data_IF_270847301455
#
_entry.id   IF_270847301455
#
_cell.length_a   1.000
_cell.length_b   1.000
_cell.length_c   1.000
_cell.angle_alpha   90.00
_cell.angle_beta   90.00
_cell.angle_gamma   90.00
#
_symmetry.space_group_name_H-M   'P 1'
#
loop_
_entity.id
_entity.type
_entity.pdbx_description
1 polymer ?
#
# COMPACT_ATOMS: atom_id res chain seq x y z
N UNK A 1 -55.64 72.35 5.85
CA UNK A 1 -56.59 71.30 5.25
C UNK A 1 -55.28 70.11 5.54
N UNK A 2 -55.87 68.77 5.79
CA UNK A 2 -54.93 67.72 5.86
C UNK A 2 -54.59 67.09 4.52
N UNK A 3 -53.21 66.34 4.60
CA UNK A 3 -52.80 64.82 4.25
C UNK A 3 -51.79 64.46 4.29
N UNK A 4 -51.65 63.98 5.37
CA UNK A 4 -50.51 62.95 6.10
C UNK A 4 -50.25 62.00 4.86
N UNK A 5 -49.22 61.61 4.26
CA UNK A 5 -48.83 60.31 3.39
C UNK A 5 -48.28 60.02 4.58
N UNK A 6 -48.74 58.09 4.89
CA UNK A 6 -47.80 57.41 5.76
C UNK A 6 -47.32 56.48 4.90
N UNK A 7 -45.75 56.36 4.51
CA UNK A 7 -45.34 55.46 3.65
C UNK A 7 -44.59 54.14 4.39
N UNK A 8 -45.42 53.50 4.39
CA UNK A 8 -45.04 51.81 4.85
C UNK A 8 -43.72 51.42 4.26
N UNK A 9 -42.09 51.51 5.18
CA UNK A 9 -40.89 50.76 4.75
C UNK A 9 -41.26 49.10 5.29
N UNK A 10 -40.46 48.58 4.56
CA UNK A 10 -40.65 47.49 4.49
C UNK A 10 -39.01 47.32 4.64
N UNK A 11 -38.48 46.60 5.86
CA UNK A 11 -37.44 46.68 5.62
C UNK A 11 -37.07 44.85 5.57
N UNK A 12 -36.14 44.65 4.31
CA UNK A 12 -35.53 43.82 4.09
C UNK A 12 -34.62 43.30 5.19
N UNK A 13 -34.51 42.13 5.54
CA UNK A 13 -33.72 41.74 6.56
C UNK A 13 -32.66 41.11 5.69
N UNK A 14 -31.40 41.39 5.62
CA UNK A 14 -30.02 40.30 5.15
C UNK A 14 -29.26 39.70 6.04
N UNK A 15 -29.67 38.63 6.15
CA UNK A 15 -29.19 37.37 6.73
C UNK A 15 -27.92 37.44 6.26
N UNK A 16 -26.47 37.98 6.70
CA UNK A 16 -25.17 37.48 6.05
C UNK A 16 -25.02 35.93 6.78
N UNK A 17 -25.19 35.23 5.51
CA UNK A 17 -24.43 33.90 5.81
C UNK A 17 -22.65 33.85 6.34
N UNK A 18 -22.35 32.95 7.80
CA UNK A 18 -21.30 33.02 7.59
C UNK A 18 -20.43 32.18 6.88
N UNK A 19 -19.59 32.79 5.92
CA UNK A 19 -18.04 32.20 5.34
C UNK A 19 -17.60 31.02 6.19
N UNK A 20 -18.04 29.92 5.78
CA UNK A 20 -16.91 28.59 6.06
C UNK A 20 -15.54 28.78 5.62
N UNK A 21 -14.88 29.00 6.50
CA UNK A 21 -13.09 28.92 6.34
C UNK A 21 -12.85 27.35 5.90
N UNK A 22 -12.71 27.30 4.54
CA UNK A 22 -12.48 25.67 4.08
C UNK A 22 -10.99 25.59 4.66
N UNK A 23 -11.13 24.25 5.23
CA UNK A 23 -9.77 23.55 5.78
C UNK A 23 -8.68 23.28 4.96
N UNK A 24 -7.45 23.93 4.39
CA UNK A 24 -6.58 24.14 3.38
C UNK A 24 -5.98 22.14 3.83
N UNK A 25 -6.46 20.94 3.08
CA UNK A 25 -5.79 19.99 2.67
C UNK A 25 -4.50 20.30 2.37
N UNK A 26 -3.36 19.79 3.48
CA UNK A 26 -1.97 19.67 3.45
C UNK A 26 -1.49 18.72 2.41
N UNK A 27 -1.24 19.14 1.24
CA UNK A 27 -0.59 18.44 -0.10
C UNK A 27 1.10 18.78 0.65
N UNK A 28 1.16 16.83 1.08
CA UNK A 28 2.44 16.78 1.61
C UNK A 28 3.03 16.46 -0.47
N UNK A 29 3.99 17.10 0.14
CA UNK A 29 5.06 17.42 -1.47
C UNK A 29 5.45 16.24 -1.67
N UNK A 30 5.86 15.65 -2.76
CA UNK A 30 6.67 14.46 -2.82
C UNK A 30 7.96 14.23 -2.21
N UNK A 31 7.84 12.89 -1.86
CA UNK A 31 9.11 12.87 -0.32
C UNK A 31 9.89 12.40 -1.22
N UNK A 32 10.98 13.59 -1.22
CA UNK A 32 12.39 13.58 -1.38
C UNK A 32 13.34 12.61 -0.55
N UNK A 33 13.54 11.81 -1.40
CA UNK A 33 14.26 10.54 -0.55
C UNK A 33 15.65 11.16 -0.94
N UNK A 34 16.80 11.05 0.34
CA UNK A 34 18.25 11.54 0.11
C UNK A 34 18.76 9.99 -0.03
N UNK A 35 19.98 10.08 -1.80
CA UNK A 35 20.23 8.52 -2.07
C UNK A 35 20.68 8.10 -0.77
N UNK A 36 20.89 6.78 -0.82
CA UNK A 36 21.16 6.07 0.61
C UNK A 36 22.50 5.93 0.32
N UNK A 37 23.44 6.39 1.19
CA UNK A 37 24.72 6.24 1.14
C UNK A 37 25.47 5.26 1.79
N UNK A 38 24.31 3.91 2.59
CA UNK A 38 25.25 3.24 2.89
C UNK A 38 24.76 1.64 2.59
N UNK A 39 24.95 1.43 1.25
CA UNK A 39 24.29 -0.13 0.83
C UNK A 39 25.28 -0.81 1.21
N UNK A 40 24.74 -1.80 1.85
CA UNK A 40 25.44 -2.85 2.46
C UNK A 40 24.67 -4.43 1.18
N UNK A 41 25.96 -4.80 0.81
CA UNK A 41 25.58 -6.43 0.23
C UNK A 41 24.92 -7.35 1.53
N UNK A 42 23.90 -8.27 1.01
CA UNK A 42 23.60 -9.17 1.99
C UNK A 42 23.18 -10.30 0.88
N UNK A 43 23.05 -11.60 1.46
CA UNK A 43 22.41 -12.67 0.46
C UNK A 43 21.15 -13.38 1.59
N UNK A 44 20.46 -13.98 0.50
CA UNK A 44 19.37 -14.52 1.12
C UNK A 44 19.28 -15.55 0.01
N UNK A 45 18.60 -16.74 0.85
CA UNK A 45 18.41 -17.93 -0.05
C UNK A 45 17.38 -17.80 -1.09
N UNK A 46 16.33 -17.26 -0.96
CA UNK A 46 15.05 -17.04 -1.14
C UNK A 46 14.52 -15.76 -1.65
N UNK A 47 14.89 -14.83 -0.69
CA UNK A 47 14.71 -12.87 -1.33
C UNK A 47 15.99 -12.71 -2.51
N UNK A 48 15.06 -11.68 -2.91
CA UNK A 48 16.31 -10.48 -3.97
C UNK A 48 15.64 -9.58 -3.80
N UNK A 49 16.18 -8.48 -3.84
CA UNK A 49 15.44 -7.12 -3.77
C UNK A 49 15.99 -6.09 -2.47
N UNK A 50 15.56 -5.31 -2.34
CA UNK A 50 15.80 -3.84 -0.81
C UNK A 50 14.99 -4.55 0.21
N UNK A 51 15.98 -4.21 0.81
CA UNK A 51 15.74 -4.05 2.36
C UNK A 51 16.48 -2.68 3.40
N UNK A 52 15.93 -1.84 3.79
CA UNK A 52 16.62 -1.03 4.62
C UNK A 52 16.41 -1.05 6.10
N UNK A 53 16.94 -1.13 7.29
CA UNK A 53 17.25 -1.65 8.40
C UNK A 53 17.55 -0.61 9.20
N UNK A 54 17.02 -0.91 10.64
CA UNK A 54 17.64 0.00 11.89
C UNK A 54 16.33 0.70 12.33
N UNK A 55 15.18 -0.21 12.35
CA UNK A 55 13.90 0.51 12.79
C UNK A 55 13.62 1.86 12.59
N UNK A 56 12.02 2.10 13.64
CA UNK A 56 11.74 3.19 13.47
C UNK A 56 10.35 3.35 11.63
N UNK A 57 10.54 2.66 11.34
CA UNK A 57 9.74 2.13 9.56
C UNK A 57 8.36 2.67 9.72
N UNK A 58 7.45 3.72 9.26
CA UNK A 58 5.99 3.63 9.62
C UNK A 58 5.54 3.53 8.12
N UNK A 59 6.04 3.38 7.11
CA UNK A 59 5.35 3.12 5.72
C UNK A 59 6.60 2.91 4.90
N UNK A 60 6.29 1.96 3.58
CA UNK A 60 6.68 1.35 2.80
C UNK A 60 5.88 1.38 2.24
N UNK A 61 6.29 1.92 0.63
CA UNK A 61 5.70 1.61 -0.76
C UNK A 61 6.89 0.91 -1.76
N UNK A 62 6.29 0.85 -2.87
CA UNK A 62 7.02 -0.13 -3.93
C UNK A 62 6.20 -0.30 -5.20
N UNK A 63 6.02 0.23 -6.35
CA UNK A 63 5.47 -0.07 -7.68
C UNK A 63 6.47 -1.02 -8.93
N UNK A 64 5.60 -2.14 -8.89
CA UNK A 64 6.23 -2.89 -9.87
C UNK A 64 5.38 -3.24 -10.94
N UNK A 65 5.98 -3.81 -12.33
CA UNK A 65 5.53 -4.40 -13.11
C UNK A 65 5.36 -5.95 -12.77
N UNK A 66 4.13 -6.57 -13.13
CA UNK A 66 3.74 -7.84 -12.70
C UNK A 66 4.68 -8.55 -14.19
N UNK A 67 5.44 -9.41 -13.69
CA UNK A 67 6.36 -10.40 -14.41
C UNK A 67 5.54 -11.41 -15.58
N UNK A 68 5.98 -11.70 -16.03
CA UNK A 68 5.07 -13.04 -17.28
C UNK A 68 6.19 -14.05 -16.95
N UNK A 69 5.85 -15.10 -16.45
CA UNK A 69 5.86 -16.45 -16.22
C UNK A 69 6.48 -16.86 -17.42
N UNK A 70 7.75 -17.62 -17.16
CA UNK A 70 7.89 -18.73 -18.25
C UNK A 70 7.64 -19.89 -17.35
N UNK A 71 6.65 -20.95 -17.76
CA UNK A 71 6.35 -21.93 -16.85
C UNK A 71 6.76 -23.69 -17.53
N UNK A 72 7.68 -24.18 -16.87
CA UNK A 72 7.53 -25.85 -17.02
C UNK A 72 6.62 -26.37 -16.64
N UNK A 73 6.93 -27.91 -16.94
CA UNK A 73 6.07 -28.61 -16.27
C UNK A 73 5.86 -28.46 -15.25
N UNK A 74 7.14 -28.46 -14.15
CA UNK A 74 7.03 -28.53 -12.81
C UNK A 74 6.10 -27.73 -11.94
N UNK A 75 5.98 -27.39 -10.73
CA UNK A 75 5.05 -26.99 -10.27
C UNK A 75 6.52 -25.79 -9.41
N UNK A 76 6.49 -24.70 -9.46
CA UNK A 76 7.53 -23.65 -9.19
C UNK A 76 6.33 -22.30 -8.36
N UNK A 77 7.33 -21.41 -7.56
CA UNK A 77 6.42 -20.36 -6.93
C UNK A 77 7.37 -19.41 -7.02
N UNK A 78 6.67 -18.13 -7.12
CA UNK A 78 7.24 -17.06 -7.38
C UNK A 78 6.23 -15.49 -6.75
N UNK A 79 6.92 -14.92 -5.89
CA UNK A 79 6.03 -13.77 -4.98
C UNK A 79 6.64 -12.56 -5.23
N UNK A 80 6.33 -11.47 -5.66
CA UNK A 80 6.11 -9.97 -5.49
C UNK A 80 5.71 -9.12 -4.59
N UNK A 81 6.56 -8.10 -3.53
CA UNK A 81 6.06 -7.85 -2.43
C UNK A 81 6.71 -6.77 -1.71
N UNK A 82 5.93 -5.86 -0.93
CA UNK A 82 6.34 -4.91 -0.58
C UNK A 82 5.92 -5.30 1.18
N UNK A 83 6.78 -5.15 2.32
CA UNK A 83 6.46 -5.43 3.58
C UNK A 83 7.56 -4.66 4.42
N UNK A 84 6.90 -4.33 5.53
CA UNK A 84 7.70 -4.26 6.50
C UNK A 84 8.56 -5.25 7.76
N UNK A 85 9.17 -5.38 8.11
CA UNK A 85 9.98 -6.25 9.03
C UNK A 85 10.21 -7.43 7.88
N UNK A 86 10.92 -8.98 8.17
CA UNK A 86 11.32 -9.72 8.21
C UNK A 86 12.67 -9.51 8.16
N UNK A 87 13.68 -8.72 7.25
CA UNK A 87 15.31 -8.98 7.37
C UNK A 87 15.68 -8.36 9.37
N UNK A 88 16.05 -9.01 10.36
CA UNK A 88 16.19 -9.25 11.36
C UNK A 88 15.31 -9.10 12.30
N UNK A 89 13.77 -9.56 12.02
CA UNK A 89 12.91 -9.86 12.73
C UNK A 89 12.21 -11.00 12.23
N UNK A 90 10.88 -11.67 13.14
CA UNK A 90 10.41 -12.84 12.94
C UNK A 90 8.82 -12.46 12.87
N UNK A 91 8.63 -11.01 12.17
CA UNK A 91 7.24 -10.94 11.62
C UNK A 91 7.56 -10.44 10.12
N UNK A 92 6.60 -10.29 9.53
CA UNK A 92 6.45 -9.35 8.26
C UNK A 92 4.91 -9.44 8.06
N UNK A 93 4.80 -7.63 7.64
CA UNK A 93 3.82 -7.48 7.39
C UNK A 93 3.68 -7.00 6.06
N UNK A 94 2.99 -7.70 5.18
CA UNK A 94 3.22 -7.55 3.57
C UNK A 94 1.99 -7.41 2.65
N UNK A 95 2.16 -6.65 1.19
CA UNK A 95 1.26 -7.25 0.19
C UNK A 95 2.19 -7.43 -0.83
N UNK A 96 1.42 -8.10 -1.61
CA UNK A 96 2.27 -9.02 -3.06
C UNK A 96 1.66 -9.24 -3.91
N UNK A 97 2.04 -9.61 -5.07
CA UNK A 97 1.60 -10.61 -6.19
C UNK A 97 2.10 -11.97 -6.60
N UNK A 98 1.53 -12.73 -6.63
CA UNK A 98 2.28 -14.26 -7.10
C UNK A 98 2.12 -14.46 -8.72
N UNK A 99 3.20 -15.06 -9.11
CA UNK A 99 3.14 -15.74 -10.41
C UNK A 99 3.59 -17.52 -10.20
N UNK A 100 2.48 -18.00 -10.00
CA UNK A 100 3.28 -19.53 -9.62
C UNK A 100 2.70 -20.17 -10.94
N UNK A 101 3.71 -21.39 -11.18
CA UNK A 101 3.58 -22.48 -12.29
C UNK A 101 3.32 -23.17 -12.09
N UNK A 102 2.04 -23.98 -12.29
CA UNK A 102 1.70 -25.25 -12.03
C UNK A 102 1.15 -26.07 -13.66
N UNK A 103 1.16 -27.06 -14.56
CA UNK A 103 1.39 -27.92 -15.13
C UNK A 103 1.85 -27.39 -16.43
N UNK A 104 3.19 -26.21 -16.31
CA UNK A 104 3.02 -25.47 -17.36
C UNK A 104 2.53 -24.05 -17.93
N UNK A 105 1.12 -23.81 -16.54
CA UNK A 105 0.56 -23.02 -17.04
C UNK A 105 1.13 -21.52 -15.90
N UNK A 106 0.79 -20.73 -15.53
CA UNK A 106 1.03 -19.62 -14.37
C UNK A 106 -0.24 -19.30 -14.54
N UNK A 107 -0.08 -19.15 -12.69
CA UNK A 107 -1.35 -18.54 -12.18
C UNK A 107 -0.89 -16.94 -11.35
N UNK A 108 -1.72 -16.34 -11.71
CA UNK A 108 -1.41 -15.17 -11.27
C UNK A 108 -2.46 -14.64 -9.77
N UNK A 109 -2.01 -13.67 -8.96
CA UNK A 109 -3.14 -13.46 -7.94
C UNK A 109 -2.84 -12.19 -7.11
N UNK A 110 -3.15 -11.69 -6.49
CA UNK A 110 -3.00 -11.11 -5.19
C UNK A 110 -2.78 -11.45 -3.60
N UNK A 111 -2.26 -11.07 -3.17
CA UNK A 111 -2.36 -11.30 -1.44
C UNK A 111 -2.10 -10.23 -0.55
N UNK A 112 -2.31 -10.65 0.61
CA UNK A 112 -1.46 -9.65 2.17
C UNK A 112 -1.39 -11.14 3.29
N UNK A 113 -0.59 -10.46 3.60
CA UNK A 113 -0.05 -11.63 4.94
C UNK A 113 0.38 -10.97 6.05
N UNK A 114 0.18 -11.27 7.24
CA UNK A 114 0.89 -10.99 8.82
C UNK A 114 1.46 -12.08 9.23
N UNK A 115 2.42 -12.42 8.69
CA UNK A 115 3.83 -13.67 9.31
C UNK A 115 3.73 -13.30 10.57
N UNK A 116 3.57 -14.59 11.31
CA UNK A 116 3.36 -15.86 10.96
C UNK A 116 2.09 -16.68 10.57
N UNK A 117 1.40 -15.82 10.51
CA UNK A 117 -0.22 -16.21 9.92
C UNK A 117 -0.30 -16.74 8.35
N UNK A 118 -1.19 -17.38 7.97
CA UNK A 118 -0.97 -17.56 6.20
C UNK A 118 -1.45 -16.91 5.42
N UNK A 119 -1.27 -16.04 4.26
CA UNK A 119 -1.56 -15.17 3.03
C UNK A 119 -2.98 -15.88 2.80
N UNK A 120 -3.75 -14.20 2.70
CA UNK A 120 -5.18 -14.02 2.33
C UNK A 120 -5.32 -13.35 0.85
N UNK A 121 -5.52 -14.58 0.03
CA UNK A 121 -5.94 -14.03 -1.18
C UNK A 121 -6.91 -12.40 -1.62
N UNK A 122 -6.12 -12.21 -2.62
CA UNK A 122 -7.64 -10.65 -2.91
C UNK A 122 -7.86 -11.22 -4.13
N UNK A 123 -9.38 -10.34 -3.97
CA UNK A 123 -10.42 -10.38 -5.30
C UNK A 123 -10.08 -9.54 -6.04
N UNK A 124 -8.61 -8.96 -5.96
CA UNK A 124 -8.19 -8.63 -7.89
C UNK A 124 -7.45 -9.06 -8.26
N UNK A 125 -8.10 -8.67 -9.75
CA UNK A 125 -7.26 -9.31 -11.32
C UNK A 125 -5.80 -9.02 -11.45
N UNK A 126 -5.03 -10.07 -11.43
CA UNK A 126 -3.93 -9.85 -12.08
C UNK A 126 -3.02 -10.49 -13.10
N UNK A 127 -3.10 -9.50 -14.06
CA UNK A 127 -2.65 -9.97 -15.72
C UNK A 127 -0.75 -9.29 -15.52
N UNK A 128 0.14 -10.59 -16.93
CA UNK A 128 1.60 -9.75 -16.97
C UNK A 128 1.21 -9.02 -17.55
N UNK A 129 2.54 -7.54 -17.17
CA UNK A 129 2.66 -6.35 -17.37
C UNK A 129 1.75 -5.26 -16.72
N UNK A 130 0.80 -5.93 -15.57
CA UNK A 130 0.01 -4.73 -15.13
C UNK A 130 0.75 -3.97 -14.25
N UNK A 131 0.99 -2.69 -13.99
CA UNK A 131 1.69 -1.56 -13.10
C UNK A 131 0.74 -1.65 -11.69
N UNK A 132 1.56 -2.70 -10.40
CA UNK A 132 0.65 -3.09 -9.54
C UNK A 132 1.58 -1.67 -8.38
N UNK A 133 0.87 -1.12 -7.53
CA UNK A 133 1.40 -0.02 -6.53
C UNK A 133 1.42 -1.06 -5.24
N UNK A 134 2.34 -1.35 -4.08
CA UNK A 134 1.59 -2.13 -2.69
C UNK A 134 1.90 -0.79 -1.81
N UNK A 135 1.47 -1.26 -0.78
CA UNK A 135 1.84 -0.36 0.49
C UNK A 135 1.61 -0.44 1.26
N UNK A 136 2.01 -0.24 2.91
CA UNK A 136 2.37 -1.45 4.12
C UNK A 136 2.12 0.23 5.43
N UNK A 137 1.38 0.45 6.09
CA UNK A 137 1.85 1.30 6.66
C UNK A 137 1.06 1.16 8.55
N UNK A 138 1.51 1.39 9.02
CA UNK A 138 1.79 1.47 10.74
C UNK A 138 0.65 2.90 10.55
N UNK A 139 -0.40 2.44 11.12
CA UNK A 139 -1.85 3.15 11.73
C UNK A 139 -2.03 3.03 12.94
N UNK A 140 -1.01 2.90 13.81
CA UNK A 140 -0.97 2.82 15.56
C UNK A 140 -1.58 1.93 16.29
N UNK A 141 -1.35 1.98 17.65
CA UNK A 141 -1.95 0.87 17.83
C UNK A 141 -1.35 -0.59 17.86
N UNK A 142 0.04 -0.67 17.26
CA UNK A 142 0.20 -2.00 16.81
C UNK A 142 -0.50 -2.39 15.49
N UNK A 143 -1.11 -1.67 14.54
CA UNK A 143 -2.11 -2.40 13.33
C UNK A 143 -1.04 -1.36 12.22
N UNK A 144 -1.39 -2.03 11.10
CA UNK A 144 -0.97 -2.26 9.57
C UNK A 144 -1.82 -1.97 8.93
N UNK A 145 -2.23 -1.05 7.72
CA UNK A 145 -2.83 -0.78 6.65
C UNK A 145 -2.07 -1.12 5.76
N UNK A 146 -2.56 -2.66 5.42
CA UNK A 146 -2.14 -2.98 3.93
C UNK A 146 -2.84 -3.17 2.49
N UNK A 147 -2.27 -2.14 1.38
CA UNK A 147 -3.00 -1.72 0.58
C UNK A 147 -1.74 -2.45 -0.83
N UNK A 148 -3.11 -3.01 -1.74
CA UNK A 148 -2.40 -3.06 -3.18
C UNK A 148 -3.45 -2.52 -4.38
N UNK A 149 -3.32 -1.65 -5.11
CA UNK A 149 -3.62 -0.86 -6.53
C UNK A 149 -2.89 -1.40 -7.49
N UNK A 150 -3.69 -2.13 -8.31
CA UNK A 150 -3.66 -2.19 -10.17
C UNK A 150 -3.77 -1.16 -10.79
N UNK A 151 -2.79 -0.20 -11.12
CA UNK A 151 -2.52 0.99 -11.61
C UNK A 151 -3.38 0.89 -13.19
N UNK A 152 -3.19 -0.36 -14.04
CA UNK A 152 -3.91 -0.34 -14.98
C UNK A 152 -5.10 -1.00 -15.00
N UNK A 153 -5.52 -1.44 -14.55
CA UNK A 153 -6.91 -1.99 -14.27
C UNK A 153 -7.68 -1.22 -13.16
N UNK A 154 -7.44 -0.09 -12.23
CA UNK A 154 -8.14 0.54 -11.36
C UNK A 154 -8.81 -0.79 -10.50
N UNK A 155 -8.26 -1.72 -10.29
CA UNK A 155 -8.24 -3.12 -9.03
C UNK A 155 -7.95 -2.34 -7.77
N UNK A 156 -8.13 -2.15 -6.50
CA UNK A 156 -8.07 -1.58 -5.75
C UNK A 156 -8.50 -3.04 -3.99
N UNK A 157 -7.89 -2.73 -3.27
CA UNK A 157 -7.63 -3.75 -1.67
C UNK A 157 -7.22 -2.64 -1.04
N UNK A 158 -7.91 -2.47 0.19
CA UNK A 158 -7.38 -1.66 1.59
C UNK A 158 -7.95 -2.77 2.87
N UNK A 159 -6.93 -3.35 3.73
CA UNK A 159 -7.86 -3.91 5.14
C UNK A 159 -6.21 -3.24 6.11
N UNK A 160 -6.87 -3.12 7.37
CA UNK A 160 -6.20 -2.82 8.75
C UNK A 160 -6.32 -3.88 9.38
N UNK A 161 -4.99 -4.80 9.66
CA UNK A 161 -5.02 -5.94 10.58
C UNK A 161 -4.55 -5.45 11.95
N UNK A 162 -4.36 -5.85 12.96
CA UNK A 162 -3.36 -5.66 14.17
C UNK A 162 -2.22 -6.73 13.99
N UNK A 163 -1.23 -6.12 14.73
CA UNK A 163 0.30 -6.99 13.88
C UNK A 163 0.68 -6.74 15.26
N UNK A 164 1.93 -7.25 15.34
CA UNK A 164 2.82 -7.05 16.22
C UNK A 164 4.61 -6.81 15.64
N UNK A 165 4.40 -6.43 14.54
CA UNK A 165 5.99 -5.92 14.23
C UNK A 165 6.99 -4.84 15.36
N UNK A 166 7.80 -5.13 14.82
CA UNK A 166 8.69 -4.16 15.46
C UNK A 166 9.45 -2.60 14.73
N UNK A 167 9.24 -3.50 13.33
CA UNK A 167 8.91 -2.28 12.14
C UNK A 167 10.36 -2.06 11.61
N UNK A 168 11.22 -3.03 12.08
CA UNK A 168 12.85 -2.95 11.88
C UNK A 168 13.48 -2.82 10.90
N UNK A 169 12.23 -3.38 9.73
CA UNK A 169 12.71 -3.42 8.06
C UNK A 169 11.92 -2.42 7.35
N UNK A 170 12.15 -2.27 6.35
CA UNK A 170 11.33 -2.00 5.36
C UNK A 170 11.61 -2.22 3.83
N UNK A 171 10.89 -3.29 3.12
CA UNK A 171 11.73 -4.03 1.85
C UNK A 171 10.58 -3.71 1.00
N UNK A 172 11.65 -4.32 0.24
CA UNK A 172 10.31 -4.17 -1.65
C UNK A 172 11.65 -5.81 -2.26
N UNK A 173 10.73 -6.84 -2.31
CA UNK A 173 11.19 -8.06 -2.29
C UNK A 173 10.70 -8.73 -4.17
N UNK A 174 11.46 -9.80 -4.39
CA UNK A 174 11.16 -10.65 -5.34
C UNK A 174 11.67 -12.09 -4.23
N UNK A 175 10.39 -13.35 -4.00
CA UNK A 175 11.35 -14.26 -4.06
C UNK A 175 10.76 -15.54 -4.83
N UNK A 176 11.10 -16.68 -4.02
CA UNK A 176 10.92 -18.19 -4.04
C UNK A 176 10.26 -18.75 -2.96
N UNK A 177 8.99 -18.80 -2.83
CA UNK A 177 8.40 -19.33 -1.45
C UNK A 177 8.90 -20.57 -1.42
N UNK A 178 9.63 -20.98 0.09
CA UNK A 178 9.83 -22.55 0.22
C UNK A 178 8.82 -23.40 1.48
N UNK A 179 7.91 -22.63 2.16
CA UNK A 179 7.14 -23.30 2.79
C UNK A 179 5.38 -22.99 2.66
N UNK A 180 4.65 -23.47 2.10
CA UNK A 180 3.04 -23.52 2.17
C UNK A 180 2.72 -25.50 2.38
#
# INVERSE_FOLDING_TARGET
>A
MRKLLIGLFVALAVTAFPAAAGARVATHGPLQFDPNKKITQSQSSNWSGYAATGGGFSSVTSTWTQPTASCASVTTYSSFWVGLDGDGSNTVEQTGTSADCSGGHPNYYAWYEMYPKYPVNLSIAIHPGDSITGTVTVTGNGRYTLHLHNNKTGGDFSTTVKGHGSNYSAEAIAEAPSSR
#
